data_IF_054491795733
#
_entry.id   IF_054491795733
#
_cell.length_a   1.000
_cell.length_b   1.000
_cell.length_c   1.000
_cell.angle_alpha   90.00
_cell.angle_beta   90.00
_cell.angle_gamma   90.00
#
_symmetry.space_group_name_H-M   'P 1'
#
loop_
_entity.id
_entity.type
_entity.pdbx_description
1 polymer ?
#
# COMPACT_ATOMS: atom_id res chain seq x y z
N UNK A 1 10.82 0.53 3.60
CA UNK A 1 10.27 0.12 1.94
C UNK A 1 10.56 1.28 1.04
N UNK A 2 10.83 0.51 -0.27
CA UNK A 2 10.92 1.08 -1.32
C UNK A 2 9.73 1.08 -2.26
N UNK A 3 9.75 2.11 -3.20
CA UNK A 3 8.16 1.96 -4.22
C UNK A 3 7.89 0.92 -4.52
N UNK A 4 9.38 -0.53 -5.01
CA UNK A 4 9.00 -1.64 -5.46
C UNK A 4 8.58 -2.33 -4.57
N UNK A 5 8.71 -2.71 -3.14
CA UNK A 5 8.25 -3.14 -2.00
C UNK A 5 6.98 -2.88 -1.62
N UNK A 6 6.43 -1.45 -2.10
CA UNK A 6 4.95 -0.74 -1.59
C UNK A 6 3.84 -1.99 -2.99
N UNK A 7 4.66 -1.94 -4.17
CA UNK A 7 4.08 -2.30 -5.30
C UNK A 7 3.48 -4.23 -5.05
N UNK A 8 4.85 -4.50 -4.44
CA UNK A 8 4.70 -6.04 -4.01
C UNK A 8 3.64 -6.47 -3.02
N UNK A 9 3.93 -5.72 -1.94
CA UNK A 9 2.84 -5.92 -0.77
C UNK A 9 1.28 -5.44 -1.48
N UNK A 10 1.15 -4.67 -2.09
CA UNK A 10 0.09 -4.27 -3.10
C UNK A 10 -0.47 -5.10 -4.14
N UNK A 11 0.05 -5.94 -4.83
CA UNK A 11 -0.05 -7.04 -5.58
C UNK A 11 -0.08 -8.19 -4.55
N UNK A 12 0.34 -8.55 -3.45
CA UNK A 12 0.17 -9.69 -2.84
C UNK A 12 -1.04 -9.73 -2.23
N UNK A 13 -1.58 -8.50 -1.55
CA UNK A 13 -3.12 -8.27 -0.78
C UNK A 13 -3.73 -7.89 -1.69
N UNK A 14 -3.73 -7.52 -2.76
CA UNK A 14 -5.47 -7.16 -3.70
C UNK A 14 -4.96 -7.51 -5.10
N UNK A 15 -3.99 -8.10 -5.91
CA UNK A 15 -3.55 -8.57 -6.85
C UNK A 15 -3.10 -7.82 -7.59
N UNK A 16 -1.92 -8.19 -8.79
CA UNK A 16 -1.31 -7.30 -9.92
C UNK A 16 -2.31 -6.63 -10.52
N UNK A 17 -3.27 -7.16 -10.99
CA UNK A 17 -4.03 -6.07 -11.79
C UNK A 17 -4.99 -5.36 -10.84
N UNK A 18 -5.52 -5.65 -9.72
CA UNK A 18 -6.45 -5.02 -9.25
C UNK A 18 -5.55 -3.65 -7.95
N UNK A 19 -4.88 -4.27 -7.49
CA UNK A 19 -3.27 -3.27 -6.71
C UNK A 19 -3.33 -1.66 -7.08
N UNK A 20 -3.06 -1.57 -8.83
CA UNK A 20 -3.03 -0.31 -9.23
C UNK A 20 -4.70 0.68 -9.35
N UNK A 21 -5.62 -0.40 -9.45
CA UNK A 21 -7.08 0.53 -9.43
C UNK A 21 -6.73 0.57 -7.87
N UNK A 22 -6.70 0.00 -7.19
CA UNK A 22 -7.04 0.52 -5.69
C UNK A 22 -6.20 1.54 -5.55
N UNK A 23 -4.69 1.67 -6.01
CA UNK A 23 -3.61 2.63 -5.59
C UNK A 23 -4.38 4.22 -6.07
N UNK A 24 -4.81 3.83 -7.44
CA UNK A 24 -5.60 5.07 -7.96
C UNK A 24 -7.11 5.63 -7.49
N UNK A 25 -7.58 4.79 -7.02
CA UNK A 25 -8.66 5.36 -6.75
C UNK A 25 -9.13 5.19 -5.03
N UNK A 26 -8.61 4.38 -4.46
CA UNK A 26 -9.10 4.30 -3.05
C UNK A 26 -8.31 5.67 -2.12
N UNK A 27 -9.12 6.51 -2.04
CA UNK A 27 -8.85 7.70 -1.08
C UNK A 27 -8.06 7.20 0.65
N UNK A 28 -7.09 7.85 0.85
CA UNK A 28 -7.02 7.35 1.96
C UNK A 28 -6.82 8.70 2.97
N UNK A 29 -7.31 8.74 4.40
CA UNK A 29 -7.10 9.26 4.65
C UNK A 29 -5.94 9.95 5.94
N UNK A 30 -5.22 8.92 5.87
CA UNK A 30 -4.12 9.39 6.50
C UNK A 30 -3.24 10.25 6.13
N UNK A 31 -3.00 10.06 4.56
CA UNK A 31 -2.08 11.05 3.65
C UNK A 31 -2.80 12.39 3.41
N UNK A 32 -3.46 12.86 3.59
CA UNK A 32 -4.19 14.12 3.24
C UNK A 32 -5.47 14.14 2.57
N UNK A 33 -6.22 12.87 3.04
CA UNK A 33 -7.11 12.54 1.74
C UNK A 33 -7.02 12.56 0.18
N UNK A 34 -5.41 11.82 0.28
CA UNK A 34 -5.43 11.62 -1.62
C UNK A 34 -5.22 10.24 -1.70
N UNK A 35 -5.17 9.65 -2.62
CA UNK A 35 -4.74 8.51 -2.87
C UNK A 35 -3.66 8.14 -3.25
N UNK A 36 -2.75 6.76 -2.45
CA UNK A 36 -2.05 6.30 -2.75
C UNK A 36 -0.99 6.46 -3.95
N UNK A 37 -1.63 6.57 -5.14
CA UNK A 37 -0.70 7.30 -6.38
C UNK A 37 -0.59 8.48 -5.41
N UNK A 38 -1.00 9.76 -5.71
CA UNK A 38 -1.20 10.55 -5.77
C UNK A 38 -0.34 11.28 -4.63
N UNK A 39 -0.37 10.58 -3.15
CA UNK A 39 0.42 10.44 -2.43
C UNK A 39 1.97 9.75 -2.73
N UNK A 40 2.46 9.34 -3.59
CA UNK A 40 3.63 8.85 -3.93
C UNK A 40 4.05 9.79 -4.83
N UNK A 41 3.07 10.07 -5.71
CA UNK A 41 4.12 11.57 -6.49
C UNK A 41 4.21 12.61 -5.96
N UNK A 42 3.46 12.86 -4.86
CA UNK A 42 3.74 14.28 -3.97
C UNK A 42 4.86 13.89 -3.03
N UNK A 43 5.49 12.39 -3.22
CA UNK A 43 7.04 12.50 -2.56
C UNK A 43 6.53 11.46 -1.18
N UNK A 44 5.32 11.56 -0.81
CA UNK A 44 5.11 10.59 0.46
C UNK A 44 5.77 9.33 0.29
N UNK A 45 6.34 8.94 1.73
CA UNK A 45 7.17 7.91 2.08
C UNK A 45 6.26 6.86 1.67
N UNK A 46 6.88 5.56 0.72
CA UNK A 46 6.17 4.62 0.64
C UNK A 46 5.66 3.65 1.82
N UNK A 47 5.94 3.92 2.95
CA UNK A 47 5.56 2.81 4.06
C UNK A 47 4.78 3.32 4.83
N UNK A 48 4.79 5.00 4.26
CA UNK A 48 3.62 6.21 5.03
C UNK A 48 1.99 5.22 4.22
N UNK A 49 2.09 5.86 3.09
CA UNK A 49 1.36 5.07 2.25
C UNK A 49 0.65 3.26 2.35
N UNK A 50 1.83 3.05 2.21
CA UNK A 50 1.13 1.46 2.86
C UNK A 50 0.55 1.44 4.35
N UNK A 51 1.02 1.90 5.03
CA UNK A 51 0.66 1.52 6.45
C UNK A 51 -1.00 2.11 6.54
N UNK A 52 -1.24 3.57 5.35
CA UNK A 52 -2.40 3.99 5.76
C UNK A 52 -3.69 3.00 4.14
N UNK A 53 -3.06 2.50 3.74
CA UNK A 53 -3.90 1.09 3.23
C UNK A 53 -4.40 0.24 3.73
N UNK A 54 -3.25 -0.62 4.51
CA UNK A 54 -3.52 -1.06 5.66
C UNK A 54 -4.03 -1.36 6.49
N UNK A 55 -4.52 0.19 6.94
CA UNK A 55 -5.44 0.81 7.72
C UNK A 55 -6.65 1.01 7.84
N UNK A 56 -6.47 1.69 6.97
CA UNK A 56 -8.31 1.13 6.24
C UNK A 56 -8.62 0.02 5.45
N UNK A 57 -7.84 -0.79 5.31
CA UNK A 57 -8.31 -2.14 4.96
C UNK A 57 -8.08 -3.58 6.06
N UNK A 58 -8.47 -2.43 7.45
CA UNK A 58 -7.90 -3.43 8.72
C UNK A 58 -7.00 -4.48 7.95
N UNK A 59 -6.06 -4.08 7.49
CA UNK A 59 -5.10 -5.19 7.43
C UNK A 59 -4.28 -5.48 8.74
N UNK A 60 -3.83 -6.68 8.99
CA UNK A 60 -3.57 -7.19 10.25
C UNK A 60 -1.72 -6.56 9.99
N UNK A 61 -1.35 -6.13 11.32
CA UNK A 61 -0.47 -5.51 11.99
C UNK A 61 1.17 -6.48 11.36
N UNK A 62 1.07 -7.25 11.28
CA UNK A 62 2.18 -8.41 10.56
C UNK A 62 2.62 -7.95 9.15
N UNK A 63 1.17 -7.54 8.24
CA UNK A 63 1.76 -6.79 6.91
C UNK A 63 2.50 -5.51 6.92
N UNK A 64 2.43 -4.69 7.76
CA UNK A 64 2.30 -3.12 8.04
C UNK A 64 3.72 -2.52 7.70
N UNK A 65 4.99 -3.42 7.89
CA UNK A 65 6.27 -3.40 7.65
C UNK A 65 6.52 -3.44 6.34
N UNK A 66 5.76 -4.25 5.26
CA UNK A 66 5.77 -5.02 3.62
C UNK A 66 6.07 -6.57 3.90
N UNK A 67 5.63 -6.99 3.25
CA UNK A 67 5.73 -8.95 3.03
C UNK A 67 7.19 -9.19 3.52
N UNK A 68 7.09 -9.37 4.50
CA UNK A 68 8.51 -10.52 4.66
C UNK A 68 8.66 -11.51 3.73
N UNK A 69 9.94 -11.75 3.26
CA UNK A 69 10.01 -12.23 2.05
C UNK A 69 10.36 -14.26 2.24
N UNK A 70 9.02 -14.73 2.06
CA UNK A 70 8.59 -16.03 2.50
C UNK A 70 7.56 -17.02 3.39
N UNK A 71 6.32 -16.48 2.90
CA UNK A 71 4.83 -17.48 3.45
C UNK A 71 4.28 -17.30 2.01
N UNK A 72 4.67 -18.36 1.77
CA UNK A 72 3.82 -18.92 0.68
C UNK A 72 3.05 -19.29 0.78
N UNK A 73 1.73 -18.88 0.38
CA UNK A 73 0.29 -19.50 0.44
C UNK A 73 -0.06 -20.45 0.02
#
# INVERSE_FOLDING_TARGET
>A
MKLSEFWRSMDDEFGAGYARVVASQTVLDRVENRTAQEALDDGVRPLEVWQAVCEQHDLPRHRWLGTDVGEPK
#
